data_IF_145680366585
#
_entry.id   IF_145680366585
#
_cell.length_a   1.000
_cell.length_b   1.000
_cell.length_c   1.000
_cell.angle_alpha   90.00
_cell.angle_beta   90.00
_cell.angle_gamma   90.00
#
_symmetry.space_group_name_H-M   'P 1'
#
loop_
_entity.id
_entity.type
_entity.pdbx_description
1 polymer ?
#
# COMPACT_ATOMS: atom_id res chain seq x y z
N UNK A 1 18.17 -39.53 15.85
CA UNK A 1 19.17 -38.76 16.20
C UNK A 1 18.97 -37.72 14.88
N UNK A 2 18.32 -36.80 14.67
CA UNK A 2 18.09 -36.00 13.88
C UNK A 2 17.82 -34.62 14.40
N UNK A 3 19.49 -34.09 15.16
CA UNK A 3 19.91 -33.16 15.09
C UNK A 3 20.85 -32.26 13.93
N UNK A 4 19.22 -32.17 12.78
CA UNK A 4 20.44 -31.56 11.54
C UNK A 4 21.52 -30.09 12.11
N UNK A 5 22.61 -29.86 11.61
CA UNK A 5 23.06 -28.62 11.86
C UNK A 5 22.99 -27.68 11.02
N UNK A 6 22.44 -26.40 11.96
CA UNK A 6 21.99 -25.14 11.21
C UNK A 6 22.75 -24.68 10.14
N UNK A 7 23.88 -25.33 9.64
CA UNK A 7 24.37 -25.11 8.37
C UNK A 7 23.55 -25.95 7.49
N UNK A 8 23.26 -27.28 7.85
CA UNK A 8 22.47 -28.16 6.55
C UNK A 8 21.08 -27.62 6.52
N UNK A 9 20.70 -26.98 7.74
CA UNK A 9 19.25 -26.09 7.71
C UNK A 9 19.44 -24.94 6.65
N UNK A 10 20.49 -24.23 6.96
CA UNK A 10 20.41 -22.98 5.60
C UNK A 10 20.67 -23.32 4.17
N UNK A 11 21.34 -24.20 4.01
CA UNK A 11 21.39 -24.75 3.05
C UNK A 11 20.02 -25.69 2.30
N UNK A 12 19.50 -26.19 3.12
CA UNK A 12 17.73 -26.80 3.14
C UNK A 12 17.08 -25.62 2.76
N UNK A 13 17.13 -24.29 3.17
CA UNK A 13 16.06 -23.24 3.21
C UNK A 13 16.49 -22.31 2.19
N UNK A 14 18.16 -22.59 1.76
CA UNK A 14 18.63 -21.91 0.22
C UNK A 14 18.28 -22.14 -0.91
N UNK A 15 17.20 -23.73 -0.46
CA UNK A 15 17.67 -24.79 -1.69
C UNK A 15 17.94 -24.20 -3.06
N UNK A 16 17.51 -23.92 -4.43
CA UNK A 16 18.16 -23.98 -5.88
C UNK A 16 19.30 -22.41 -5.67
N UNK A 17 19.00 -21.37 -5.01
CA UNK A 17 19.40 -20.09 -4.49
C UNK A 17 20.85 -20.22 -4.62
N UNK A 18 21.33 -19.46 -5.32
CA UNK A 18 22.91 -18.72 -5.79
C UNK A 18 23.26 -18.26 -4.41
N UNK A 19 24.64 -18.33 -4.08
CA UNK A 19 25.25 -17.04 -3.08
C UNK A 19 25.52 -15.77 -3.04
N UNK A 20 25.25 -15.22 -4.55
CA UNK A 20 24.96 -14.46 -4.90
C UNK A 20 23.63 -13.41 -4.56
N UNK A 21 22.57 -14.46 -5.25
CA UNK A 21 21.18 -14.07 -5.34
C UNK A 21 20.57 -14.22 -3.10
N UNK A 22 20.85 -14.59 -2.67
CA UNK A 22 21.09 -14.68 -0.66
C UNK A 22 21.78 -13.10 -0.64
N UNK A 23 23.55 -13.10 -0.91
CA UNK A 23 23.88 -11.83 -0.42
C UNK A 23 23.61 -10.80 -1.02
N UNK A 24 22.75 -10.41 -2.46
CA UNK A 24 22.16 -9.21 -2.42
C UNK A 24 20.60 -8.81 -1.33
N UNK A 25 19.96 -10.16 -1.22
CA UNK A 25 19.07 -10.08 -0.96
C UNK A 25 19.45 -10.04 1.20
N UNK A 26 20.08 -10.18 1.52
CA UNK A 26 20.51 -10.24 2.83
C UNK A 26 21.55 -9.02 2.92
N UNK A 27 22.06 -8.06 1.95
CA UNK A 27 23.04 -7.27 2.40
C UNK A 27 24.65 -8.03 2.61
N UNK A 28 24.48 -8.73 2.07
CA UNK A 28 26.20 -9.61 2.82
C UNK A 28 26.68 -9.95 1.40
N UNK A 29 27.75 -10.06 1.48
CA UNK A 29 29.04 -10.04 0.63
C UNK A 29 28.65 -11.26 0.20
N UNK A 30 28.77 -12.19 -0.95
CA UNK A 30 28.72 -13.37 -1.54
C UNK A 30 29.77 -14.63 -1.03
N UNK A 31 30.79 -14.22 -0.30
CA UNK A 31 31.76 -15.28 0.04
C UNK A 31 31.44 -15.26 1.68
N UNK A 32 30.67 -13.91 2.25
CA UNK A 32 30.64 -14.29 3.74
C UNK A 32 29.37 -15.36 3.42
N UNK A 33 28.39 -15.24 2.64
CA UNK A 33 27.33 -16.13 2.53
C UNK A 33 27.84 -17.33 2.44
N UNK A 34 28.74 -17.87 1.61
CA UNK A 34 29.67 -19.31 1.68
C UNK A 34 30.02 -19.61 2.73
N UNK A 35 30.91 -18.66 3.28
CA UNK A 35 31.74 -18.92 4.76
C UNK A 35 30.64 -19.24 5.90
N UNK A 36 29.09 -19.09 6.08
CA UNK A 36 28.24 -19.07 6.79
C UNK A 36 28.06 -20.65 6.38
N UNK A 37 27.54 -20.71 5.09
CA UNK A 37 27.15 -22.38 4.92
C UNK A 37 28.65 -23.20 4.82
N UNK A 38 29.05 -23.04 5.10
CA UNK A 38 30.38 -24.38 5.59
C UNK A 38 30.67 -24.00 6.76
N UNK A 39 30.05 -23.17 7.53
CA UNK A 39 30.24 -23.64 9.26
C UNK A 39 30.52 -22.59 9.67
N UNK A 40 31.17 -21.45 9.24
CA UNK A 40 31.24 -20.16 10.16
C UNK A 40 30.02 -20.05 10.90
N UNK A 41 30.12 -19.38 12.30
CA UNK A 41 29.45 -18.53 12.78
C UNK A 41 28.50 -17.63 12.17
N UNK A 42 26.86 -17.68 12.27
CA UNK A 42 26.66 -16.45 11.33
C UNK A 42 26.11 -15.27 12.33
N UNK A 43 25.99 -13.98 11.91
CA UNK A 43 25.40 -13.18 12.80
C UNK A 43 23.77 -13.41 12.64
N UNK A 44 23.28 -12.36 13.89
CA UNK A 44 21.72 -12.37 13.89
C UNK A 44 21.34 -11.57 12.57
N UNK A 45 22.19 -10.97 12.32
CA UNK A 45 21.25 -9.89 11.31
C UNK A 45 21.47 -10.28 10.11
N UNK A 46 22.43 -11.27 9.93
CA UNK A 46 22.32 -12.34 8.58
C UNK A 46 20.71 -12.92 8.73
N UNK A 47 20.38 -13.90 10.00
CA UNK A 47 19.84 -14.73 10.22
C UNK A 47 18.23 -13.97 10.08
N UNK A 48 18.21 -13.02 10.54
CA UNK A 48 17.05 -12.05 10.60
C UNK A 48 16.81 -11.66 9.37
N UNK A 49 17.13 -11.27 8.51
CA UNK A 49 17.68 -11.01 7.16
C UNK A 49 16.75 -12.20 6.14
N UNK A 50 17.59 -12.98 6.18
CA UNK A 50 17.44 -14.70 5.74
C UNK A 50 16.17 -15.05 6.12
N UNK A 51 15.69 -14.79 7.42
CA UNK A 51 14.37 -15.55 7.54
C UNK A 51 13.29 -14.64 6.97
N UNK A 52 13.78 -13.58 6.87
CA UNK A 52 12.71 -12.28 6.12
C UNK A 52 12.71 -12.74 4.82
N UNK A 53 13.58 -12.50 3.76
CA UNK A 53 13.92 -12.40 2.48
C UNK A 53 13.20 -13.88 1.99
N UNK A 54 13.55 -15.28 2.80
CA UNK A 54 13.02 -16.26 2.34
C UNK A 54 11.53 -16.82 2.68
N UNK A 55 11.11 -15.75 3.63
CA UNK A 55 9.89 -16.21 4.36
C UNK A 55 10.16 -17.57 5.29
N UNK A 56 11.36 -17.67 5.80
CA UNK A 56 11.53 -19.02 6.64
C UNK A 56 11.32 -18.58 8.10
N UNK A 57 10.99 -19.67 8.91
CA UNK A 57 10.59 -19.56 10.46
C UNK A 57 12.06 -19.98 11.08
N UNK A 58 11.99 -18.50 12.14
CA UNK A 58 13.04 -18.61 12.48
C UNK A 58 13.19 -20.00 13.44
N UNK A 59 12.28 -20.65 13.83
CA UNK A 59 12.48 -21.45 14.84
C UNK A 59 12.86 -22.90 14.57
N UNK A 60 12.51 -22.92 13.50
CA UNK A 60 12.81 -24.09 12.81
C UNK A 60 14.47 -24.01 12.34
N UNK A 61 14.84 -22.60 11.87
CA UNK A 61 15.97 -22.78 11.41
C UNK A 61 17.09 -22.62 12.74
N UNK A 62 16.41 -22.31 13.85
CA UNK A 62 18.02 -22.59 15.26
C UNK A 62 17.51 -23.39 15.75
N UNK A 63 16.59 -24.08 15.73
CA UNK A 63 16.27 -25.54 16.82
C UNK A 63 15.93 -27.07 15.77
N UNK A 64 15.43 -26.39 14.55
CA UNK A 64 14.96 -28.08 13.83
C UNK A 64 13.83 -28.04 13.98
N UNK A 65 13.19 -27.24 14.75
CA UNK A 65 11.84 -27.61 15.05
C UNK A 65 10.50 -26.96 14.51
N UNK A 66 9.59 -27.26 13.97
CA UNK A 66 8.05 -27.00 13.59
C UNK A 66 8.77 -26.48 12.24
N UNK A 67 7.45 -26.03 11.61
CA UNK A 67 7.59 -26.15 9.64
C UNK A 67 8.48 -24.81 9.56
N UNK A 68 9.15 -25.24 8.09
CA UNK A 68 10.05 -24.45 7.59
C UNK A 68 9.59 -23.12 6.72
N UNK A 69 8.69 -22.96 6.23
CA UNK A 69 7.98 -21.92 6.10
C UNK A 69 7.47 -21.24 6.86
N UNK A 70 7.16 -19.40 7.06
CA UNK A 70 6.37 -18.81 7.66
C UNK A 70 5.34 -18.91 7.11
N UNK A 71 4.83 -19.40 5.88
CA UNK A 71 3.42 -19.20 5.22
C UNK A 71 2.52 -20.37 5.41
N UNK A 72 3.85 -21.34 6.07
CA UNK A 72 3.12 -22.71 7.07
C UNK A 72 2.20 -22.66 8.43
N UNK A 73 3.08 -21.70 8.65
CA UNK A 73 2.66 -21.59 10.32
C UNK A 73 1.10 -20.66 10.25
N UNK A 74 0.67 -21.46 10.70
CA UNK A 74 -0.99 -21.15 10.79
C UNK A 74 -0.62 -20.14 12.25
N UNK A 75 -1.27 -19.09 12.18
CA UNK A 75 -0.47 -18.47 13.84
C UNK A 75 -1.22 -18.81 14.93
N UNK A 76 -0.45 -19.45 15.01
CA UNK A 76 -0.61 -20.18 16.67
C UNK A 76 -0.98 -19.29 18.09
N UNK A 77 -2.90 -19.19 18.04
CA UNK A 77 -2.70 -18.22 19.21
C UNK A 77 -2.22 -18.55 20.68
N UNK A 78 -1.07 -17.64 20.66
CA UNK A 78 -0.35 -17.55 22.00
C UNK A 78 -1.60 -18.04 22.87
N UNK A 79 -1.55 -19.09 23.59
CA UNK A 79 -2.01 -19.77 24.15
C UNK A 79 -2.33 -19.09 26.25
N UNK A 80 -1.18 -18.05 25.82
CA UNK A 80 -1.33 -16.95 27.13
C UNK A 80 -1.77 -15.67 26.61
N UNK A 81 -2.61 -15.51 25.39
CA UNK A 81 -3.10 -14.10 25.11
C UNK A 81 -4.25 -15.09 25.05
N UNK A 82 -5.23 -15.09 26.38
CA UNK A 82 -6.24 -15.54 27.19
C UNK A 82 -7.24 -14.52 25.92
N UNK A 83 -8.27 -15.23 25.73
CA UNK A 83 -10.03 -14.74 25.72
C UNK A 83 -10.02 -13.04 25.47
N UNK A 84 -9.82 -13.15 26.55
CA UNK A 84 -10.29 -11.50 27.03
C UNK A 84 -9.28 -10.43 25.98
N UNK A 85 -7.76 -10.69 25.68
CA UNK A 85 -7.29 -9.73 24.71
C UNK A 85 -8.06 -10.31 23.32
N UNK A 86 -8.17 -11.34 22.73
CA UNK A 86 -9.30 -11.16 21.46
C UNK A 86 -10.67 -10.57 21.78
N UNK A 87 -11.44 -11.04 22.87
CA UNK A 87 -12.38 -10.03 23.05
C UNK A 87 -12.11 -8.50 23.32
N UNK A 88 -10.97 -7.51 23.40
CA UNK A 88 -10.65 -6.20 23.96
C UNK A 88 -10.43 -5.89 22.10
N UNK A 89 -9.76 -6.85 21.69
CA UNK A 89 -9.69 -6.26 20.22
C UNK A 89 -11.00 -6.61 19.21
N UNK A 90 -11.97 -7.69 19.56
CA UNK A 90 -12.96 -7.09 18.84
C UNK A 90 -13.89 -6.24 19.13
N UNK A 91 -14.35 -5.77 20.54
CA UNK A 91 -14.53 -4.32 21.06
C UNK A 91 -14.43 -3.09 20.58
N UNK A 92 -12.72 -3.11 20.38
CA UNK A 92 -12.40 -2.33 19.82
C UNK A 92 -12.48 -1.69 18.58
N UNK A 93 -12.31 -3.08 17.48
CA UNK A 93 -12.93 -3.39 16.31
C UNK A 93 -14.36 -2.65 16.13
N UNK A 94 -15.44 -3.54 16.79
CA UNK A 94 -17.62 -2.83 16.72
C UNK A 94 -16.83 -1.16 17.26
N UNK A 95 -16.22 -0.81 17.71
CA UNK A 95 -16.97 1.08 18.78
C UNK A 95 -16.16 1.36 17.22
N UNK A 96 -14.80 0.79 16.64
CA UNK A 96 -14.43 1.42 15.54
C UNK A 96 -15.44 1.18 14.55
N UNK A 97 -15.80 0.70 13.87
CA UNK A 97 -17.11 0.51 12.98
C UNK A 97 -18.77 1.36 12.88
N UNK A 98 -18.63 1.47 14.41
CA UNK A 98 -20.23 2.57 14.25
C UNK A 98 -20.19 3.49 14.38
N UNK A 99 -19.50 4.11 14.61
CA UNK A 99 -19.34 5.90 13.91
C UNK A 99 -19.15 5.73 12.57
N UNK A 100 -18.97 5.01 11.54
CA UNK A 100 -18.58 4.74 10.32
C UNK A 100 -19.76 4.44 9.82
N UNK A 101 -20.54 3.54 10.26
CA UNK A 101 -21.83 3.17 9.51
C UNK A 101 -22.65 4.05 9.48
N UNK A 102 -22.79 4.79 10.66
CA UNK A 102 -23.64 6.43 10.99
C UNK A 102 -22.79 7.18 10.19
N UNK A 103 -22.01 7.40 9.78
CA UNK A 103 -21.78 8.30 8.79
C UNK A 103 -22.27 7.74 7.53
N UNK A 104 -21.88 6.35 6.89
CA UNK A 104 -22.51 6.08 5.85
C UNK A 104 -24.26 6.33 5.30
N UNK A 105 -24.75 6.44 7.03
CA UNK A 105 -26.10 6.36 7.07
C UNK A 105 -26.48 7.78 6.37
N UNK A 106 -25.62 8.80 6.72
CA UNK A 106 -26.40 10.00 6.73
C UNK A 106 -25.88 10.09 5.52
N UNK A 107 -24.56 9.85 4.96
CA UNK A 107 -24.47 9.91 3.68
C UNK A 107 -25.25 9.12 2.80
N UNK A 108 -25.94 8.31 2.65
CA UNK A 108 -26.95 7.61 1.98
C UNK A 108 -28.11 8.50 2.27
N UNK A 109 -28.66 9.16 3.25
CA UNK A 109 -29.97 9.89 3.17
C UNK A 109 -29.64 11.06 2.20
N UNK A 110 -28.11 11.89 2.31
CA UNK A 110 -28.30 12.78 1.39
C UNK A 110 -28.27 12.42 0.06
N UNK A 111 -27.64 11.01 -0.71
CA UNK A 111 -27.47 11.01 -1.76
C UNK A 111 -29.30 10.66 -2.11
N UNK A 112 -30.26 10.14 -1.44
CA UNK A 112 -31.69 9.82 -1.54
C UNK A 112 -32.57 10.99 -1.52
N UNK A 113 -31.93 12.17 -0.60
CA UNK A 113 -32.57 13.42 -0.79
C UNK A 113 -32.33 14.18 -2.21
N UNK A 114 -31.21 13.40 -2.54
CA UNK A 114 -31.02 14.56 -4.01
C UNK A 114 -31.81 13.46 -4.86
N UNK A 115 -32.01 12.24 -5.01
CA UNK A 115 -32.26 11.49 -6.20
C UNK A 115 -33.78 11.51 -6.63
N UNK A 116 -34.78 12.07 -5.14
CA UNK A 116 -36.19 12.00 -5.29
C UNK A 116 -36.38 13.30 -6.83
N UNK A 117 -37.13 12.88 -7.41
CA UNK A 117 -37.51 13.35 -9.06
C UNK A 117 -38.61 14.36 -8.72
N UNK A 118 -38.30 16.33 -8.80
CA UNK A 118 -38.78 17.23 -8.78
C UNK A 118 -40.24 16.88 -9.77
N UNK A 119 -41.50 17.22 -8.71
CA UNK A 119 -42.83 16.47 -9.63
C UNK A 119 -42.66 17.26 -11.40
N UNK A 120 -42.53 16.43 -12.25
CA UNK A 120 -42.75 16.74 -13.39
C UNK A 120 -44.46 17.29 -13.44
N UNK A 121 -44.40 18.72 -13.83
CA UNK A 121 -45.25 19.34 -13.74
C UNK A 121 -45.97 19.66 -15.70
N UNK A 122 -47.17 18.76 -15.55
CA UNK A 122 -47.81 18.06 -17.07
C UNK A 122 -48.17 19.43 -17.45
N UNK A 123 -47.52 20.48 -17.69
CA UNK A 123 -47.88 21.31 -18.45
C UNK A 123 -48.48 21.24 -19.84
N UNK A 124 -49.72 21.44 -19.88
CA UNK A 124 -50.20 21.44 -21.81
C UNK A 124 -49.47 22.03 -22.64
N UNK A 125 -49.69 21.22 -23.92
CA UNK A 125 -48.97 22.07 -25.21
C UNK A 125 -49.91 23.12 -25.63
N UNK A 126 -49.61 24.73 -25.49
CA UNK A 126 -50.22 25.40 -25.90
C UNK A 126 -49.13 25.84 -26.80
N UNK A 127 -49.94 25.70 -28.44
CA UNK A 127 -49.27 26.35 -29.82
C UNK A 127 -49.15 28.02 -29.67
N UNK A 128 -47.79 28.47 -30.33
CA UNK A 128 -47.88 29.14 -31.49
C UNK A 128 -46.12 30.08 -31.47
N UNK A 129 -45.75 29.97 -32.77
CA UNK A 129 -45.21 31.41 -33.26
C UNK A 129 -43.49 31.32 -33.44
N UNK A 130 -43.30 31.05 -34.72
CA UNK A 130 -41.84 31.06 -35.13
C UNK A 130 -40.67 32.53 -34.72
N UNK A 131 -39.30 31.86 -33.99
CA UNK A 131 -38.37 32.51 -33.74
C UNK A 131 -37.96 33.48 -35.57
N UNK A 132 -37.56 34.75 -34.99
CA UNK A 132 -36.29 35.71 -35.77
C UNK A 132 -35.06 35.40 -35.65
N UNK A 133 -34.67 35.27 -36.94
CA UNK A 133 -32.95 35.50 -36.60
C UNK A 133 -32.13 36.82 -36.29
N UNK A 134 -31.28 36.48 -36.00
CA UNK A 134 -30.23 37.58 -35.16
C UNK A 134 -28.98 36.80 -35.81
N UNK A 135 -28.46 38.40 -36.17
CA UNK A 135 -27.24 38.32 -37.18
C UNK A 135 -26.33 38.54 -35.83
N UNK A 136 -24.90 38.18 -36.18
CA UNK A 136 -23.41 38.25 -35.22
C UNK A 136 -22.33 39.32 -36.47
N UNK A 137 -22.09 40.17 -35.70
CA UNK A 137 -21.01 41.41 -36.40
C UNK A 137 -19.63 41.30 -35.79
N UNK A 138 -19.03 40.92 -36.57
CA UNK A 138 -17.29 41.04 -36.27
C UNK A 138 -16.73 42.44 -36.44
N UNK A 139 -16.03 43.04 -35.69
CA UNK A 139 -14.92 43.89 -35.99
C UNK A 139 -13.91 43.80 -34.76
N UNK A 140 -12.68 43.77 -35.25
CA UNK A 140 -11.74 45.20 -35.86
C UNK A 140 -10.69 45.32 -35.03
N UNK A 141 -9.77 44.94 -34.63
CA UNK A 141 -8.37 45.81 -34.10
C UNK A 141 -8.51 46.95 -34.43
N UNK A 142 -7.82 48.24 -33.67
CA UNK A 142 -6.56 48.89 -33.95
C UNK A 142 -5.58 48.89 -33.00
N UNK A 143 -4.41 49.40 -34.77
CA UNK A 143 -3.00 49.14 -33.85
C UNK A 143 -2.99 50.80 -33.66
N UNK A 144 -1.44 51.28 -32.47
CA UNK A 144 -0.83 52.50 -32.37
C UNK A 144 -0.50 52.55 -30.61
N UNK A 145 0.49 52.49 -30.23
CA UNK A 145 1.90 53.40 -30.81
C UNK A 145 3.10 53.58 -29.53
N UNK A 146 4.17 53.81 -30.24
CA UNK A 146 5.71 53.69 -29.74
C UNK A 146 5.71 55.04 -28.55
N UNK A 147 6.35 54.66 -27.70
CA UNK A 147 7.08 55.66 -27.13
C UNK A 147 7.96 54.91 -26.02
N UNK A 148 9.74 54.05 -26.13
CA UNK A 148 10.59 55.19 -25.99
C UNK A 148 11.28 55.30 -24.48
N UNK A 149 12.62 54.93 -24.27
CA UNK A 149 13.36 55.54 -23.06
C UNK A 149 14.17 54.12 -22.13
N UNK A 150 14.88 53.49 -22.66
CA UNK A 150 16.29 54.02 -21.52
C UNK A 150 16.75 53.78 -20.37
N UNK A 151 17.55 53.12 -19.99
CA UNK A 151 18.65 53.24 -18.81
C UNK A 151 19.31 51.66 -19.05
N UNK A 152 20.37 51.29 -18.97
CA UNK A 152 21.87 51.79 -18.40
C UNK A 152 21.58 51.66 -16.83
N UNK A 153 22.47 50.51 -15.98
CA UNK A 153 24.00 49.97 -15.94
C UNK A 153 24.00 49.31 -14.43
N UNK A 154 24.73 48.00 -14.73
CA UNK A 154 26.18 47.48 -14.03
C UNK A 154 25.91 47.80 -12.21
N UNK A 155 27.00 46.41 -11.80
CA UNK A 155 27.54 46.64 -10.21
C UNK A 155 26.56 46.47 -9.47
N UNK A 156 26.38 45.35 -8.67
CA UNK A 156 27.87 44.99 -8.10
C UNK A 156 28.07 43.02 -7.81
#
# INVERSE_FOLDING_TARGET
>A
MSDTSLQQRLRAAMGRRTNREIGEMTGTHPETVRRYLHGHPPRVEFLAAFCEGLQINGDWLLTGRGRMHRTEIRPRPDRNSTADAQLEAAFTAIERIIPRIERLEVALHRLEGRAEPRPRTNGVPSSHGPSPVVVVPHRARPLAKSLSGRRRADAD
#
